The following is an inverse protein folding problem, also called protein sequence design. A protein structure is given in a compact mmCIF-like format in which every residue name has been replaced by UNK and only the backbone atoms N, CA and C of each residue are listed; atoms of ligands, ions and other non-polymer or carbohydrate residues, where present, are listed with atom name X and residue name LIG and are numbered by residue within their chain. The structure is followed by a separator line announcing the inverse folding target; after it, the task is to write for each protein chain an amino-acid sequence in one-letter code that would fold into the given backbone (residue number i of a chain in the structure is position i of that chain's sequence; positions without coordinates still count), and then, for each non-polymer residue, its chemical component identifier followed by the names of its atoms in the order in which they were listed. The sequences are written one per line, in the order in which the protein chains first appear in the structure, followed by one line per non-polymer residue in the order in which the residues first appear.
data_IF_645611969440
#
_entry.id   IF_645611969440
#
_cell.length_a   1.000
_cell.length_b   1.000
_cell.length_c   1.000
_cell.angle_alpha   90.00
_cell.angle_beta   90.00
_cell.angle_gamma   90.00
#
_symmetry.space_group_name_H-M   'P 1'
#
loop_
_entity.id
_entity.type
_entity.pdbx_description
1 polymer ?
#
# COMPACT_ATOMS: atom_id res chain seq x y z
N UNK A 1 10.34 -12.17 -14.71
CA UNK A 1 9.15 -12.54 -13.62
C UNK A 1 10.13 -11.76 -12.49
N UNK A 2 9.05 -11.20 -11.89
CA UNK A 2 9.15 -10.14 -10.60
C UNK A 2 8.66 -11.36 -9.48
N UNK A 3 10.18 -12.15 -8.93
CA UNK A 3 9.24 -12.90 -7.64
C UNK A 3 8.93 -12.12 -6.29
N UNK A 4 7.66 -13.02 -6.51
CA UNK A 4 6.53 -12.17 -5.01
C UNK A 4 7.33 -13.11 -4.07
N UNK A 5 7.24 -12.14 -2.97
CA UNK A 5 7.87 -12.85 -2.40
C UNK A 5 7.31 -13.85 -1.05
N UNK A 6 7.73 -15.33 -0.63
CA UNK A 6 6.69 -15.77 -0.51
C UNK A 6 6.47 -15.60 1.09
N UNK A 7 7.24 -14.45 1.73
CA UNK A 7 6.64 -14.08 2.77
C UNK A 7 6.73 -12.68 3.53
N UNK A 8 5.56 -12.15 3.79
CA UNK A 8 5.37 -10.54 4.40
C UNK A 8 5.02 -10.30 5.67
N UNK A 9 5.38 -9.28 6.03
CA UNK A 9 5.02 -8.84 7.85
C UNK A 9 4.10 -7.71 7.37
N UNK A 10 3.24 -7.51 8.11
CA UNK A 10 2.02 -6.05 8.14
C UNK A 10 1.88 -5.47 9.18
N UNK A 11 2.46 -4.29 9.34
CA UNK A 11 1.84 -3.64 11.14
C UNK A 11 0.66 -2.83 10.58
N UNK A 12 -0.62 -3.08 10.95
CA UNK A 12 -1.79 -1.89 10.59
C UNK A 12 -1.69 -1.33 11.76
N UNK A 13 -2.06 0.00 11.71
CA UNK A 13 -2.57 1.14 13.21
C UNK A 13 -3.40 1.88 12.27
N UNK A 14 -4.41 2.18 13.48
CA UNK A 14 -5.98 2.82 13.20
C UNK A 14 -6.35 3.69 14.44
N UNK A 15 -6.55 4.74 14.28
CA UNK A 15 -7.38 5.58 14.96
C UNK A 15 -8.56 5.96 14.93
N UNK A 16 -9.67 5.18 16.11
CA UNK A 16 -10.69 4.99 15.58
C UNK A 16 -11.66 6.44 16.23
N UNK A 17 -12.47 7.59 15.81
CA UNK A 17 -13.08 8.53 16.13
C UNK A 17 -13.82 8.25 17.38
N UNK A 18 -14.47 6.87 17.20
CA UNK A 18 -15.93 6.93 18.38
C UNK A 18 -16.15 5.09 18.52
N UNK A 19 -15.86 4.59 19.84
CA UNK A 19 -15.14 5.35 20.60
C UNK A 19 -13.23 5.36 20.71
N UNK A 20 -13.40 6.63 20.83
CA UNK A 20 -11.54 6.79 20.19
C UNK A 20 -10.84 6.25 21.16
N UNK A 21 -9.87 5.20 20.04
CA UNK A 21 -9.55 4.29 20.35
C UNK A 21 -8.35 3.87 19.61
N UNK A 22 -7.18 3.14 19.74
CA UNK A 22 -6.28 2.99 19.15
C UNK A 22 -6.22 1.30 18.34
N UNK A 23 -6.01 1.00 17.49
CA UNK A 23 -6.27 -0.44 17.08
C UNK A 23 -4.45 -0.88 16.42
N UNK A 24 -3.85 -1.69 16.19
CA UNK A 24 -2.82 -2.43 16.27
C UNK A 24 -3.23 -3.65 15.67
N UNK A 25 -3.01 -4.02 14.70
CA UNK A 25 -3.02 -5.15 14.33
C UNK A 25 -1.46 -5.70 13.40
N UNK A 26 -0.85 -7.00 14.20
CA UNK A 26 0.15 -7.33 13.36
C UNK A 26 0.08 -8.61 12.60
N UNK A 27 0.44 -8.77 11.39
CA UNK A 27 -0.03 -10.22 10.46
C UNK A 27 1.10 -10.15 9.68
N UNK A 28 1.59 -11.54 9.58
CA UNK A 28 2.25 -12.29 9.00
C UNK A 28 2.21 -13.39 8.10
N UNK A 29 2.65 -13.72 6.78
CA UNK A 29 2.10 -14.52 6.04
C UNK A 29 3.62 -15.38 5.71
N UNK A 30 3.79 -16.51 5.81
CA UNK A 30 4.74 -17.21 5.15
C UNK A 30 3.94 -18.66 4.21
N UNK A 31 4.02 -18.31 3.04
CA UNK A 31 3.38 -19.40 1.93
C UNK A 31 2.49 -19.25 2.35
N UNK A 32 1.87 -20.70 2.55
CA UNK A 32 -0.07 -20.61 2.49
C UNK A 32 -0.19 -20.50 4.12
N UNK A 33 0.55 -19.92 5.25
CA UNK A 33 0.15 -20.31 6.38
C UNK A 33 -0.18 -18.48 6.94
N UNK A 34 -0.99 -17.89 7.31
CA UNK A 34 -1.41 -16.66 7.47
C UNK A 34 -1.17 -16.97 9.73
N UNK A 35 -1.31 -15.53 10.18
CA UNK A 35 -0.88 -15.16 11.35
C UNK A 35 -1.58 -14.31 11.57
N UNK A 36 -2.23 -13.75 12.34
CA UNK A 36 -2.54 -12.23 12.81
C UNK A 36 -2.73 -12.08 14.89
N UNK A 37 -2.47 -10.66 14.81
CA UNK A 37 -2.79 -10.80 16.53
C UNK A 37 -4.10 -10.68 16.86
N UNK A 38 -4.93 -10.62 17.58
CA UNK A 38 -6.32 -10.93 17.80
C UNK A 38 -6.41 -9.02 18.38
N UNK A 39 -7.41 -8.52 17.80
CA UNK A 39 -7.54 -6.85 17.97
C UNK A 39 -7.94 -6.39 19.96
N UNK A 40 -8.59 -7.59 20.22
CA UNK A 40 -8.62 -7.38 22.33
C UNK A 40 -7.30 -7.70 22.68
N UNK A 41 -6.88 -9.01 22.65
CA UNK A 41 -6.13 -9.38 23.30
C UNK A 41 -4.50 -9.37 23.20
N UNK A 42 -4.13 -8.93 21.57
CA UNK A 42 -2.65 -9.18 21.43
C UNK A 42 -2.38 -10.57 21.18
N UNK A 43 -2.72 -11.19 21.67
CA UNK A 43 -1.90 -12.44 20.75
C UNK A 43 -2.25 -13.10 19.55
N UNK A 44 -1.27 -13.72 19.38
CA UNK A 44 -1.31 -14.11 17.95
C UNK A 44 -2.19 -15.70 17.98
N UNK A 45 -2.81 -15.38 16.68
CA UNK A 45 -3.16 -16.55 16.31
C UNK A 45 -3.50 -16.90 14.26
N UNK A 46 -2.81 -18.38 14.37
CA UNK A 46 -3.10 -18.88 12.67
C UNK A 46 -4.65 -18.71 11.74
N UNK A 47 -5.07 -17.60 11.29
CA UNK A 47 -6.13 -17.34 10.65
C UNK A 47 -6.08 -17.71 8.58
N UNK A 48 -7.05 -18.11 8.55
CA UNK A 48 -6.98 -18.37 6.81
C UNK A 48 -6.71 -17.19 6.52
N UNK A 49 -6.33 -17.38 5.10
CA UNK A 49 -5.65 -16.50 4.39
C UNK A 49 -6.14 -15.23 3.93
N UNK A 50 -8.21 -15.95 3.61
CA UNK A 50 -9.11 -15.11 2.90
C UNK A 50 -9.72 -14.44 4.24
N UNK A 51 -9.38 -14.62 5.14
CA UNK A 51 -9.77 -14.10 6.63
C UNK A 51 -9.09 -12.51 6.64
N UNK A 52 -7.72 -12.56 6.14
CA UNK A 52 -7.00 -11.38 6.01
C UNK A 52 -7.78 -9.87 5.49
N UNK A 53 -7.50 -8.91 6.34
CA UNK A 53 -7.89 -7.65 5.65
C UNK A 53 -7.60 -7.35 4.71
N UNK A 54 -5.89 -7.52 4.27
CA UNK A 54 -5.49 -7.32 3.02
C UNK A 54 -4.11 -8.06 2.80
N UNK A 55 -4.18 -8.24 1.86
CA UNK A 55 -3.23 -8.67 1.61
C UNK A 55 -1.88 -8.05 0.05
N UNK A 56 -0.31 -8.41 1.00
CA UNK A 56 0.67 -7.44 0.19
C UNK A 56 1.50 -8.92 -1.18
N UNK A 57 0.55 -9.84 -1.32
CA UNK A 57 1.00 -11.10 -2.21
C UNK A 57 0.82 -10.45 -3.52
N UNK A 58 1.61 -9.92 -4.42
CA UNK A 58 2.07 -9.64 -5.59
C UNK A 58 1.82 -7.89 -5.89
N UNK A 59 2.32 -7.19 -4.31
CA UNK A 59 2.11 -5.55 -4.45
C UNK A 59 3.04 -5.32 -5.58
N UNK A 60 4.34 -5.60 -6.04
CA UNK A 60 4.92 -5.19 -7.72
C UNK A 60 3.85 -5.25 -8.80
N UNK A 61 3.43 -6.26 -8.88
CA UNK A 61 2.25 -6.40 -10.39
C UNK A 61 1.17 -5.43 -9.78
N UNK A 62 1.02 -5.43 -8.80
CA UNK A 62 -0.23 -4.38 -8.41
C UNK A 62 0.30 -2.59 -8.83
N UNK A 63 1.18 -2.15 -7.99
CA UNK A 63 1.81 -1.19 -8.27
C UNK A 63 1.96 -0.97 -9.79
N UNK A 64 2.62 -2.35 -10.70
CA UNK A 64 2.71 -2.16 -12.03
C UNK A 64 1.50 -1.24 -12.85
N UNK A 65 0.38 -2.28 -12.53
CA UNK A 65 -0.85 -2.12 -13.15
C UNK A 65 -1.32 -0.60 -12.48
N UNK A 66 -1.14 -0.20 -11.35
CA UNK A 66 -2.08 0.69 -11.31
C UNK A 66 -1.03 2.16 -12.09
N UNK A 67 0.33 2.18 -12.05
CA UNK A 67 1.43 2.77 -12.85
C UNK A 67 0.92 3.04 -14.30
N UNK A 68 0.62 1.49 -15.08
CA UNK A 68 0.11 1.59 -16.10
C UNK A 68 -1.44 2.09 -16.82
N UNK A 69 -2.40 2.04 -15.32
CA UNK A 69 -3.74 2.82 -15.26
C UNK A 69 -3.61 4.23 -15.33
N UNK A 70 -2.04 5.08 -15.37
CA UNK A 70 -2.56 6.50 -14.77
C UNK A 70 -2.44 6.86 -16.23
N UNK A 71 -3.62 8.18 -16.28
CA UNK A 71 -4.15 8.77 -17.16
C UNK A 71 -3.41 10.52 -17.12
N UNK A 72 -3.14 10.69 -18.38
CA UNK A 72 -2.61 11.75 -18.93
C UNK A 72 -0.84 12.86 -17.49
N UNK A 73 -0.39 11.43 -17.60
CA UNK A 73 0.73 11.86 -16.81
C UNK A 73 1.92 12.86 -17.27
N UNK A 74 1.91 13.69 -16.74
CA UNK A 74 3.26 14.70 -16.60
C UNK A 74 4.32 14.69 -15.33
N UNK A 75 5.37 14.89 -15.75
CA UNK A 75 6.18 15.67 -15.35
C UNK A 75 6.53 16.92 -14.81
N UNK A 76 6.25 17.04 -13.21
CA UNK A 76 6.35 18.20 -13.00
C UNK A 76 7.16 18.38 -12.88
N UNK A 77 8.30 17.75 -12.17
CA UNK A 77 9.61 18.25 -11.66
C UNK A 77 10.41 17.45 -11.27
N UNK A 78 11.94 17.72 -10.45
CA UNK A 78 12.58 16.63 -9.91
C UNK A 78 12.51 17.45 -8.12
N UNK A 79 12.86 16.83 -7.67
CA UNK A 79 12.95 17.13 -6.29
C UNK A 79 14.04 15.90 -5.28
N UNK A 80 14.73 16.40 -3.77
CA UNK A 80 14.98 15.40 -3.46
C UNK A 80 13.89 14.67 -2.21
N UNK A 81 13.79 13.35 -2.37
CA UNK A 81 12.94 13.13 -1.56
C UNK A 81 13.54 11.85 -0.68
N UNK A 82 13.62 12.35 0.46
CA UNK A 82 14.45 11.37 2.26
C UNK A 82 15.80 11.44 1.27
N UNK A 83 16.47 12.16 0.91
CA UNK A 83 18.03 11.51 0.77
C UNK A 83 18.30 11.50 -0.87
N UNK A 84 17.46 11.23 -1.81
CA UNK A 84 17.21 10.50 -2.99
C UNK A 84 16.77 11.65 -3.91
N UNK A 85 17.09 11.77 -5.06
CA UNK A 85 17.03 12.62 -6.36
C UNK A 85 15.94 11.71 -6.45
N UNK A 86 14.59 12.82 -7.19
CA UNK A 86 13.00 11.79 -7.74
C UNK A 86 12.76 12.41 -8.91
N UNK A 87 12.20 11.86 -9.42
CA UNK A 87 11.33 12.96 -10.25
C UNK A 87 9.34 12.21 -10.24
N UNK A 88 9.47 13.51 -9.77
CA UNK A 88 7.61 13.84 -9.54
C UNK A 88 6.54 13.81 -10.64
N UNK A 89 6.31 12.63 -10.84
CA UNK A 89 5.44 12.58 -11.80
C UNK A 89 3.85 12.84 -11.45
N UNK A 90 2.95 13.64 -11.91
CA UNK A 90 1.57 14.14 -11.74
C UNK A 90 0.48 13.25 -12.69
N UNK A 91 -0.66 12.62 -12.18
CA UNK A 91 -1.31 11.97 -13.26
C UNK A 91 -2.90 11.97 -12.63
N UNK A 92 -3.88 11.10 -13.40
CA UNK A 92 -5.26 10.74 -13.10
C UNK A 92 -5.35 9.17 -13.07
N UNK A 93 -6.07 8.55 -11.81
CA UNK A 93 -6.37 7.17 -11.93
C UNK A 93 -7.83 6.93 -11.79
N UNK A 94 -8.47 5.94 -12.34
CA UNK A 94 -10.06 5.42 -11.60
C UNK A 94 -9.85 4.78 -10.12
N UNK A 95 -11.12 5.14 -9.77
CA UNK A 95 -10.63 4.31 -8.53
C UNK A 95 -10.57 2.99 -8.18
N UNK A 96 -11.07 2.82 -9.68
CA UNK A 96 -11.37 0.89 -10.13
C UNK A 96 -10.17 0.28 -9.78
N UNK A 97 -8.99 1.14 -10.18
CA UNK A 97 -7.45 0.63 -10.93
C UNK A 97 -6.69 0.57 -9.35
N UNK A 98 -7.52 1.14 -8.70
CA UNK A 98 -6.32 0.84 -6.80
C UNK A 98 -7.37 0.11 -6.37
N UNK A 99 -8.06 -1.41 -6.84
CA UNK A 99 -8.50 -1.65 -5.83
C UNK A 99 -7.55 -3.02 -5.66
N UNK A 100 -6.52 -2.71 -6.26
CA UNK A 100 -5.91 -3.90 -5.68
C UNK A 100 -4.80 -3.41 -4.40
N UNK A 101 -4.98 -1.68 -4.06
CA UNK A 101 -4.20 -1.56 -2.49
C UNK A 101 -4.86 -1.10 -1.88
N UNK A 102 -6.50 -0.72 -2.54
CA UNK A 102 -7.69 0.22 -1.65
C UNK A 102 -8.69 -0.81 -2.18
N UNK A 103 -8.87 -2.27 -1.05
CA UNK A 103 -10.14 -3.35 -1.49
C UNK A 103 -11.27 -2.69 -1.18
N UNK A 104 -11.90 -2.69 -1.98
CA UNK A 104 -13.37 -2.26 -1.97
C UNK A 104 -13.55 -0.27 -2.49
N UNK A 105 -12.38 -0.52 -3.41
CA UNK A 105 -12.74 0.65 -4.06
C UNK A 105 -14.02 0.78 -4.98
N UNK A 106 -14.68 2.00 -5.21
CA UNK A 106 -15.57 1.96 -5.72
C UNK A 106 -15.42 2.38 -7.63
N UNK A 107 -16.38 2.17 -8.66
CA UNK A 107 -15.99 2.57 -9.80
C UNK A 107 -16.35 3.79 -10.06
N UNK A 108 -15.90 4.34 -11.23
CA UNK A 108 -15.53 5.76 -11.65
C UNK A 108 -15.49 6.96 -11.41
N UNK A 109 -15.13 6.98 -10.05
CA UNK A 109 -14.73 7.96 -9.41
C UNK A 109 -12.86 8.59 -9.62
N UNK A 110 -12.78 9.53 -10.09
CA UNK A 110 -11.60 10.54 -10.90
C UNK A 110 -10.73 10.66 -9.27
N UNK A 111 -9.61 10.29 -9.42
CA UNK A 111 -8.80 10.82 -8.47
C UNK A 111 -7.29 11.15 -8.80
N UNK A 112 -7.04 11.53 -7.99
CA UNK A 112 -5.93 12.95 -8.31
C UNK A 112 -4.43 11.72 -8.07
N UNK A 113 -3.29 11.49 -8.60
CA UNK A 113 -2.32 10.41 -8.43
C UNK A 113 -1.07 11.42 -8.50
N UNK A 114 0.55 11.49 -7.48
CA UNK A 114 1.30 11.89 -7.45
C UNK A 114 2.10 10.58 -6.87
N UNK A 115 3.17 10.49 -8.11
CA UNK A 115 4.33 9.47 -7.83
C UNK A 115 6.00 10.26 -7.99
N UNK A 116 6.41 9.48 -6.98
CA UNK A 116 7.99 10.21 -7.31
C UNK A 116 9.11 8.50 -7.30
N UNK A 117 9.76 8.64 -8.63
CA UNK A 117 10.17 7.55 -9.08
C UNK A 117 11.80 8.48 -8.92
N UNK A 118 12.74 7.45 -8.31
CA UNK A 118 13.92 7.64 -8.18
C UNK A 118 14.89 7.74 -9.32
N UNK A 119 15.46 8.34 -9.51
CA UNK A 119 16.56 9.17 -11.04
C UNK A 119 18.08 8.01 -11.08
N UNK A 120 17.74 7.61 -10.59
CA UNK A 120 19.36 6.60 -10.83
C UNK A 120 18.61 5.01 -11.62
N UNK A 121 17.39 4.53 -10.69
CA UNK A 121 16.98 3.48 -10.88
C UNK A 121 15.54 3.51 -11.56
N UNK A 122 14.87 4.04 -11.39
CA UNK A 122 13.41 4.46 -11.81
C UNK A 122 12.33 3.92 -10.45
N UNK A 123 12.98 3.56 -9.61
CA UNK A 123 12.08 2.82 -8.18
C UNK A 123 10.94 3.45 -8.09
N UNK A 124 9.82 3.08 -7.80
CA UNK A 124 8.72 4.01 -7.16
C UNK A 124 9.20 4.05 -5.83
N UNK A 125 9.60 5.47 -5.20
CA UNK A 125 9.88 5.87 -3.58
C UNK A 125 8.44 6.23 -2.69
N UNK A 126 7.58 6.95 -3.53
CA UNK A 126 6.13 7.47 -2.74
C UNK A 126 5.48 7.60 -3.76
N UNK A 127 3.73 6.85 -3.61
CA UNK A 127 2.83 7.49 -4.13
C UNK A 127 1.58 8.28 -3.39
N UNK A 128 1.70 9.56 -3.71
CA UNK A 128 -0.11 9.84 -3.15
C UNK A 128 -0.98 10.28 -3.69
N UNK A 129 -2.06 9.22 -3.09
CA UNK A 129 -3.41 9.39 -3.91
C UNK A 129 -4.33 10.61 -3.03
N UNK A 130 -4.77 11.31 -3.82
CA UNK A 130 -5.71 12.33 -3.40
C UNK A 130 -7.09 12.30 -4.20
N UNK A 131 -8.23 12.07 -2.88
CA UNK A 131 -9.56 12.59 -3.43
C UNK A 131 -10.18 11.20 -3.05
N UNK A 132 -11.64 10.85 -3.22
CA UNK A 132 -12.23 9.59 -2.67
C UNK A 132 -11.81 8.19 -4.01
N UNK A 133 -11.33 7.24 -3.05
CA UNK A 133 -11.16 6.13 -3.82
C UNK A 133 -12.51 5.05 -3.29
N UNK A 134 -12.97 5.17 -1.91
CA UNK A 134 -14.15 4.61 -1.79
C UNK A 134 -15.51 5.45 -1.36
N UNK A 135 -16.48 4.81 -1.77
CA UNK A 135 -17.53 5.45 -1.62
C UNK A 135 -17.78 6.30 0.05
N UNK A 136 -17.01 5.85 0.86
CA UNK A 136 -17.22 6.51 2.21
C UNK A 136 -16.06 7.49 1.98
N UNK A 137 -15.29 7.71 1.66
CA UNK A 137 -14.04 8.94 1.61
C UNK A 137 -14.82 10.40 1.59
N UNK A 138 -14.00 11.34 2.65
CA UNK A 138 -14.82 12.73 2.46
C UNK A 138 -13.66 13.22 0.90
N UNK A 139 -13.90 13.99 0.05
CA UNK A 139 -13.49 14.72 -0.65
C UNK A 139 -11.63 14.92 -0.95
N UNK A 140 -11.72 15.30 0.49
CA UNK A 140 -10.18 15.13 0.51
C UNK A 140 -9.52 14.41 1.17
N UNK A 141 -10.15 13.49 0.61
CA UNK A 141 -9.08 12.19 1.22
C UNK A 141 -7.91 11.78 1.00
N UNK A 142 -6.69 11.12 1.36
CA UNK A 142 -5.51 10.99 1.15
C UNK A 142 -5.02 10.02 1.83
N UNK A 143 -4.19 9.22 0.57
CA UNK A 143 -3.39 8.32 1.12
C UNK A 143 -2.39 8.28 0.87
N UNK A 144 -1.38 8.07 1.13
CA UNK A 144 0.26 7.99 1.09
C UNK A 144 1.12 6.34 1.25
N UNK A 145 1.40 6.15 0.18
CA UNK A 145 2.39 4.46 0.06
C UNK A 145 3.75 5.42 0.17
N UNK A 146 4.59 4.67 1.20
CA UNK A 146 5.86 5.18 0.77
C UNK A 146 6.93 3.76 0.94
N UNK A 147 7.70 3.80 -0.13
CA UNK A 147 8.72 2.75 -0.29
C UNK A 147 10.09 2.96 0.03
N UNK A 148 10.64 1.98 0.62
CA UNK A 148 12.16 2.34 1.39
C UNK A 148 12.81 0.81 1.33
N UNK A 149 14.14 0.55 1.70
CA UNK A 149 14.34 -0.29 2.24
C UNK A 149 14.79 -1.32 1.32
N UNK A 150 14.68 -1.01 -0.21
CA UNK A 150 14.58 -1.97 -1.72
C UNK A 150 16.28 -2.58 -1.06
N UNK A 151 15.73 -4.49 -1.55
CA UNK A 151 16.82 -5.38 -1.42
C UNK A 151 17.53 -5.64 -0.25
N UNK A 152 17.12 -5.23 0.56
CA UNK A 152 17.56 -5.03 2.21
C UNK A 152 16.81 -6.40 2.59
N UNK A 153 17.81 -7.56 3.18
CA UNK A 153 17.33 -8.86 3.97
C UNK A 153 16.37 -8.54 4.73
N UNK A 154 15.12 -9.26 4.86
CA UNK A 154 14.20 -9.03 6.01
C UNK A 154 14.26 -10.13 6.83
N UNK A 155 14.49 -10.86 8.04
CA UNK A 155 13.90 -12.19 8.41
C UNK A 155 11.92 -11.87 9.10
N UNK A 156 11.77 -12.74 8.38
CA UNK A 156 10.37 -12.93 8.70
C UNK A 156 10.34 -14.78 9.13
N UNK A 157 9.48 -14.79 10.32
CA UNK A 157 9.82 -16.24 11.10
C UNK A 157 8.36 -16.12 11.85
N UNK A 158 7.58 -17.50 11.98
CA UNK A 158 6.15 -17.59 12.40
C UNK A 158 6.19 -17.02 13.93
N UNK A 159 5.11 -16.45 14.29
CA UNK A 159 4.90 -16.20 15.66
C UNK A 159 4.94 -17.19 16.66
N UNK A 160 5.82 -16.61 17.87
CA UNK A 160 5.61 -17.92 18.91
C UNK A 160 4.02 -17.90 19.84
#
# INVERSE_FOLDING_TARGET
VVDIPEKFSLKVEAELEFPRSYVEINIVTIGDQAYMTDFVTGQWREVPLDALPVSLGGLGRTLADIIEAVEAPQLAGAEQLRGRDAWRVTGRVRSQDLAGLVPGAAEDLEVALELWLDQGDGLLLQALITGPVLPTDVPEAVRLLVLDQFNVPVNITPPE
#
